data_IF_206091530330
#
_entry.id   IF_206091530330
#
_cell.length_a   1.000
_cell.length_b   1.000
_cell.length_c   1.000
_cell.angle_alpha   90.00
_cell.angle_beta   90.00
_cell.angle_gamma   90.00
#
_symmetry.space_group_name_H-M   'P 1'
#
loop_
_entity.id
_entity.type
_entity.pdbx_description
1 polymer ?
#
# COMPACT_ATOMS: atom_id res chain seq x y z
N UNK A 1 4.72 -5.92 15.21
CA UNK A 1 3.72 -6.18 14.61
C UNK A 1 3.21 -7.26 13.91
N UNK A 2 2.26 -7.94 13.82
CA UNK A 2 1.97 -9.02 12.99
C UNK A 2 2.20 -9.62 12.05
N UNK A 3 2.87 -8.72 10.67
CA UNK A 3 2.75 -9.01 10.00
C UNK A 3 4.27 -8.64 9.09
N UNK A 4 5.06 -8.03 10.10
CA UNK A 4 6.61 -8.09 10.08
C UNK A 4 7.48 -8.70 9.84
N UNK A 5 7.07 -10.16 10.24
CA UNK A 5 8.09 -11.34 10.21
C UNK A 5 7.74 -11.91 9.05
N UNK A 6 6.30 -11.85 8.31
CA UNK A 6 5.72 -11.92 6.48
C UNK A 6 6.49 -11.11 5.55
N UNK A 7 6.29 -10.06 6.02
CA UNK A 7 6.85 -9.16 5.00
C UNK A 7 9.17 -9.08 4.80
N UNK A 8 9.60 -9.36 6.14
CA UNK A 8 10.98 -10.18 6.10
C UNK A 8 11.03 -10.83 5.62
N UNK A 9 10.16 -12.03 5.71
CA UNK A 9 10.52 -13.14 5.09
C UNK A 9 10.59 -13.00 3.13
N UNK A 10 9.40 -12.49 3.06
CA UNK A 10 9.17 -12.40 1.33
C UNK A 10 9.50 -11.59 0.45
N UNK A 11 10.00 -10.14 1.26
CA UNK A 11 11.07 -9.35 0.52
C UNK A 11 11.73 -9.79 -0.24
N UNK A 12 12.56 -10.37 -0.29
CA UNK A 12 14.00 -10.95 -1.79
C UNK A 12 12.77 -11.53 -2.65
N UNK A 13 11.73 -11.58 -3.11
CA UNK A 13 10.87 -12.09 -3.91
C UNK A 13 10.23 -10.63 -4.66
N UNK A 14 9.98 -9.63 -3.59
CA UNK A 14 8.89 -8.85 -3.87
C UNK A 14 9.04 -7.99 -5.47
N UNK A 15 10.51 -7.76 -5.55
CA UNK A 15 10.37 -6.62 -6.68
C UNK A 15 10.38 -7.61 -8.14
N UNK A 16 10.72 -8.97 -7.59
CA UNK A 16 10.40 -9.79 -8.85
C UNK A 16 8.80 -9.99 -9.37
N UNK A 17 7.98 -9.93 -8.44
CA UNK A 17 6.77 -9.87 -8.33
C UNK A 17 5.57 -8.80 -9.15
N UNK A 18 6.48 -7.21 -9.06
CA UNK A 18 6.40 -6.18 -9.41
C UNK A 18 7.11 -5.52 -10.89
N UNK A 19 7.12 -5.50 -11.95
CA UNK A 19 7.47 -5.04 -13.19
C UNK A 19 8.02 -4.12 -12.63
N UNK A 20 8.65 -3.48 -11.91
CA UNK A 20 9.42 -2.09 -11.54
C UNK A 20 9.26 -0.83 -12.34
N UNK A 21 9.95 -0.84 -13.42
CA UNK A 21 10.09 0.08 -14.58
C UNK A 21 8.90 0.85 -14.95
N UNK A 22 7.91 -0.55 -15.56
CA UNK A 22 6.58 -0.40 -15.68
C UNK A 22 5.28 0.04 -14.65
N UNK A 23 5.83 -0.39 -13.00
CA UNK A 23 5.38 0.35 -12.50
C UNK A 23 5.36 1.51 -11.94
N UNK A 24 6.12 2.01 -12.31
CA UNK A 24 6.95 3.06 -11.51
C UNK A 24 6.26 3.99 -12.67
N UNK A 25 6.71 4.28 -13.93
CA UNK A 25 5.62 4.81 -15.04
C UNK A 25 3.75 5.02 -14.71
N UNK A 26 3.30 4.13 -14.25
CA UNK A 26 2.10 3.56 -13.81
C UNK A 26 1.70 4.11 -12.71
N UNK A 27 2.13 4.51 -11.68
CA UNK A 27 2.46 5.44 -10.58
C UNK A 27 2.49 6.95 -10.77
N UNK A 28 3.44 7.17 -11.26
CA UNK A 28 4.47 8.58 -11.92
C UNK A 28 2.59 9.03 -12.05
N UNK A 29 2.47 8.04 -13.79
CA UNK A 29 0.55 9.06 -13.95
C UNK A 29 -0.20 9.72 -13.20
N UNK A 30 -0.18 8.33 -12.51
CA UNK A 30 -1.53 8.75 -11.71
C UNK A 30 -1.43 9.51 -10.42
N UNK A 31 -0.08 9.50 -9.49
CA UNK A 31 0.12 10.64 -9.30
C UNK A 31 0.43 12.24 -9.68
N UNK A 32 0.60 12.04 -10.97
CA UNK A 32 1.02 13.44 -11.75
C UNK A 32 -0.79 13.80 -12.34
N UNK A 33 -1.51 13.29 -12.78
CA UNK A 33 -2.71 13.22 -12.67
C UNK A 33 -3.83 14.06 -10.98
N UNK A 34 -3.59 13.08 -10.02
CA UNK A 34 -4.44 13.13 -8.99
C UNK A 34 -3.13 14.57 -8.02
N UNK A 35 -2.27 14.68 -8.76
CA UNK A 35 -1.55 16.41 -8.40
C UNK A 35 -1.39 17.42 -8.81
N UNK A 36 -2.30 17.39 -9.88
CA UNK A 36 -1.98 18.41 -11.43
C UNK A 36 -3.05 19.62 -10.63
N UNK A 37 -2.32 20.54 -10.48
CA UNK A 37 -3.58 21.72 -10.09
C UNK A 37 -2.96 21.81 -8.49
N UNK A 38 -2.74 20.72 -7.47
CA UNK A 38 -2.33 21.16 -6.22
C UNK A 38 -0.75 21.47 -6.05
N UNK A 39 -0.86 22.03 -4.58
CA UNK A 39 0.47 22.65 -4.22
C UNK A 39 1.11 21.28 -3.17
N UNK A 40 1.44 20.10 -4.21
CA UNK A 40 1.83 18.96 -3.40
C UNK A 40 3.60 19.19 -3.27
N UNK A 41 4.29 18.89 -1.74
CA UNK A 41 5.42 19.42 -2.21
C UNK A 41 6.04 18.46 -1.18
N UNK A 42 5.27 17.77 -0.42
CA UNK A 42 5.83 16.86 0.75
C UNK A 42 5.09 15.97 1.22
N UNK A 43 5.56 14.56 1.20
CA UNK A 43 4.54 13.55 1.07
C UNK A 43 4.69 12.15 1.58
N UNK A 44 4.10 11.70 2.76
CA UNK A 44 4.50 10.39 3.25
C UNK A 44 3.91 9.24 2.63
N UNK A 45 4.95 8.38 2.47
CA UNK A 45 4.17 7.08 1.72
C UNK A 45 4.02 5.94 3.08
N UNK A 46 3.06 5.37 3.92
CA UNK A 46 2.95 4.40 4.81
C UNK A 46 2.76 2.96 4.30
N UNK A 47 3.62 2.14 4.69
CA UNK A 47 3.78 0.99 3.98
C UNK A 47 4.55 0.74 2.33
N UNK A 48 5.94 1.54 2.52
CA UNK A 48 6.09 2.03 1.39
C UNK A 48 6.64 0.40 0.70
N UNK A 49 6.88 -0.54 1.65
CA UNK A 49 7.61 -1.92 0.72
C UNK A 49 8.84 -1.81 0.51
N UNK A 50 8.93 -2.27 -1.05
CA UNK A 50 9.86 -1.97 -1.54
C UNK A 50 10.22 -0.98 -2.55
N UNK A 51 9.75 0.49 -2.43
CA UNK A 51 9.60 1.87 -2.37
C UNK A 51 9.56 1.95 -3.45
N UNK A 52 8.39 1.71 -4.00
CA UNK A 52 7.88 1.61 -5.65
C UNK A 52 7.05 3.11 -5.32
N UNK A 53 6.34 3.09 -4.63
CA UNK A 53 5.53 4.47 -4.64
C UNK A 53 6.44 5.93 -3.95
N UNK A 54 7.22 5.25 -3.47
CA UNK A 54 8.54 6.19 -2.59
C UNK A 54 9.10 6.75 -3.93
N UNK A 55 9.55 6.16 -4.42
CA UNK A 55 10.16 6.40 -6.30
C UNK A 55 9.19 7.05 -7.27
N UNK A 56 8.22 6.75 -7.66
CA UNK A 56 7.37 7.32 -8.00
C UNK A 56 6.97 8.67 -7.76
N UNK A 57 6.91 9.10 -6.54
CA UNK A 57 6.47 10.02 -6.12
C UNK A 57 7.90 11.47 -6.34
N UNK A 58 9.50 10.42 -5.52
CA UNK A 58 10.64 11.34 -5.63
C UNK A 58 10.86 12.02 -7.27
N UNK A 59 10.52 11.04 -8.71
CA UNK A 59 10.40 11.30 -10.01
C UNK A 59 9.95 12.43 -10.44
N UNK A 60 8.55 12.47 -9.38
CA UNK A 60 7.89 14.04 -9.39
C UNK A 60 8.62 15.16 -9.00
N UNK A 61 9.79 15.14 -8.24
CA UNK A 61 10.50 16.10 -7.82
C UNK A 61 9.83 16.72 -6.37
N UNK A 62 9.31 15.22 -5.65
CA UNK A 62 8.22 16.00 -4.45
C UNK A 62 9.49 15.53 -3.49
N UNK A 63 9.40 16.25 -1.96
CA UNK A 63 10.15 15.38 -1.13
C UNK A 63 9.06 14.47 -0.24
N UNK A 64 9.92 12.69 0.08
CA UNK A 64 9.67 11.58 0.18
C UNK A 64 9.69 11.42 1.59
N UNK A 65 9.20 11.45 2.52
CA UNK A 65 9.37 10.25 3.47
C UNK A 65 8.56 9.00 3.47
N UNK A 66 9.28 8.06 3.60
CA UNK A 66 8.80 6.52 3.48
C UNK A 66 8.72 6.36 4.86
N UNK A 67 7.82 5.25 5.15
CA UNK A 67 7.53 4.08 6.40
C UNK A 67 7.26 3.04 6.19
N UNK A 68 7.70 1.53 6.56
CA UNK A 68 7.94 0.91 6.93
C UNK A 68 8.26 -0.14 7.62
N UNK A 69 7.65 -0.91 8.95
CA UNK A 69 7.65 -1.71 10.14
C UNK A 69 9.05 -2.59 9.41
N UNK A 70 9.11 -3.06 8.22
CA UNK A 70 9.77 -4.43 7.85
C UNK A 70 10.90 -3.69 7.67
N UNK A 71 12.05 -4.49 8.46
CA UNK A 71 13.71 -3.77 7.94
C UNK A 71 14.18 -4.46 6.75
N UNK A 72 13.91 -5.81 6.14
CA UNK A 72 14.05 -5.51 4.88
C UNK A 72 13.17 -5.19 3.73
N UNK A 73 12.44 -4.97 3.92
CA UNK A 73 11.64 -3.90 2.89
C UNK A 73 12.23 -2.50 2.86
N UNK A 74 12.85 -2.24 4.15
CA UNK A 74 13.46 -0.57 4.02
C UNK A 74 14.76 -1.00 3.51
N UNK A 75 15.40 -2.40 3.68
CA UNK A 75 16.78 -2.39 3.19
C UNK A 75 16.59 -2.46 1.54
N UNK A 76 15.71 -3.02 0.71
CA UNK A 76 15.23 -3.33 -0.56
C UNK A 76 14.54 -1.61 -1.34
N UNK A 77 13.82 -1.24 -0.42
CA UNK A 77 13.76 0.03 -0.69
C UNK A 77 14.58 1.28 -1.09
N UNK A 78 15.72 1.33 -0.06
CA UNK A 78 17.01 2.13 0.31
C UNK A 78 17.56 1.82 -1.11
N UNK A 79 17.93 0.21 -1.51
CA UNK A 79 18.99 -0.33 -2.56
C UNK A 79 18.30 0.18 -3.69
N UNK A 80 16.33 0.00 -3.97
CA UNK A 80 16.07 0.63 -5.36
C UNK A 80 16.53 2.23 -4.99
N UNK A 81 16.30 2.58 -4.47
CA UNK A 81 16.18 4.39 -4.37
C UNK A 81 17.71 4.53 -4.94
N UNK A 82 18.90 4.51 -4.38
CA UNK A 82 19.95 4.06 -5.21
C UNK A 82 20.15 3.89 -6.54
N UNK A 83 19.83 2.58 -6.38
CA UNK A 83 19.44 2.35 -8.47
C UNK A 83 18.93 3.35 -9.02
N UNK A 84 18.15 4.05 -8.44
CA UNK A 84 16.75 4.97 -9.48
C UNK A 84 17.43 6.74 -9.26
N UNK A 85 18.67 6.71 -8.53
CA UNK A 85 19.21 8.02 -7.98
C UNK A 85 18.24 9.02 -7.26
N UNK A 86 17.48 8.48 -6.60
CA UNK A 86 16.53 9.10 -5.34
C UNK A 86 16.56 9.19 -4.47
N UNK A 87 16.42 10.82 -3.79
CA UNK A 87 16.45 10.94 -2.39
C UNK A 87 15.62 10.95 -1.69
N UNK A 88 15.05 9.88 -0.96
CA UNK A 88 13.50 9.78 0.28
C UNK A 88 14.33 9.34 1.20
N UNK A 89 13.91 9.90 2.60
CA UNK A 89 13.81 9.73 3.71
C UNK A 89 13.27 8.36 4.21
N UNK A 90 14.33 7.46 4.77
CA UNK A 90 13.31 6.15 5.07
C UNK A 90 13.20 5.82 6.52
N UNK A 91 12.01 5.18 6.82
CA UNK A 91 11.72 5.03 8.64
C UNK A 91 11.35 4.04 9.05
N UNK A 92 11.99 3.00 9.54
CA UNK A 92 11.52 1.95 9.96
C UNK A 92 10.49 2.10 11.10
N UNK A 93 9.50 2.33 10.80
CA UNK A 93 7.87 2.51 11.65
C UNK A 93 6.91 2.56 10.73
N UNK A 94 5.78 1.06 11.86
CA UNK A 94 4.78 1.11 11.31
C UNK A 94 3.66 3.03 11.54
N UNK A 95 2.34 2.50 11.22
CA UNK A 95 1.58 3.93 10.73
C UNK A 95 1.04 4.41 12.09
N UNK A 96 0.96 3.24 12.94
CA UNK A 96 0.72 3.90 14.56
C UNK A 96 1.98 4.18 15.27
N UNK A 97 3.14 3.98 14.83
CA UNK A 97 4.49 4.45 15.50
C UNK A 97 4.97 5.60 15.09
N UNK A 98 4.47 6.05 14.02
CA UNK A 98 5.45 7.72 13.75
C UNK A 98 5.17 8.83 14.65
N UNK A 99 6.49 9.04 14.71
CA UNK A 99 6.47 10.26 15.71
C UNK A 99 5.80 11.45 15.35
N UNK A 100 5.63 12.43 16.95
CA UNK A 100 4.73 13.35 16.76
C UNK A 100 5.02 14.59 16.06
N UNK A 101 6.60 14.88 15.55
CA UNK A 101 7.48 15.75 15.07
C UNK A 101 6.87 15.66 13.78
N UNK A 102 5.97 15.20 12.88
CA UNK A 102 5.21 14.98 11.56
C UNK A 102 3.88 15.07 11.36
N UNK A 103 3.05 15.55 12.49
CA UNK A 103 1.82 16.44 12.73
C UNK A 103 2.16 17.33 12.32
N UNK A 104 0.76 17.67 10.96
CA UNK A 104 0.91 18.94 10.01
C UNK A 104 1.87 18.85 9.16
N UNK A 105 2.57 17.75 8.65
CA UNK A 105 3.22 18.47 8.04
C UNK A 105 3.31 17.93 6.44
N UNK A 106 2.37 17.11 6.09
CA UNK A 106 2.38 16.68 4.70
C UNK A 106 1.29 17.52 3.60
N UNK A 107 1.79 17.64 2.63
CA UNK A 107 0.37 17.81 1.83
C UNK A 107 -0.05 16.94 1.46
N UNK A 108 0.07 15.62 1.26
CA UNK A 108 -0.71 14.52 0.71
C UNK A 108 0.06 13.05 1.55
N UNK A 109 -0.35 12.28 1.84
CA UNK A 109 -0.38 10.97 2.29
C UNK A 109 -0.69 10.14 1.49
N UNK A 110 0.26 8.65 0.96
CA UNK A 110 -0.31 7.78 -0.20
C UNK A 110 0.07 6.35 1.02
N UNK A 111 -0.60 5.12 0.53
CA UNK A 111 -0.07 4.23 1.36
C UNK A 111 -0.77 3.18 0.48
N UNK A 112 0.11 2.41 -0.52
CA UNK A 112 -0.42 1.34 -1.82
C UNK A 112 -0.06 0.39 -1.62
N UNK A 113 -0.25 -0.72 -2.22
CA UNK A 113 0.22 -2.15 -2.31
C UNK A 113 -0.72 -2.97 -1.11
N UNK A 114 -2.57 -2.80 -0.99
CA UNK A 114 -2.87 -3.49 -0.20
C UNK A 114 -2.64 -3.50 1.46
N UNK A 115 -2.02 -1.99 1.81
CA UNK A 115 -1.11 -2.08 3.32
C UNK A 115 -2.15 -2.23 4.42
N UNK A 116 -3.43 -1.19 4.06
CA UNK A 116 -4.57 -1.01 5.01
C UNK A 116 -5.29 -2.25 5.28
N UNK A 117 -4.96 -3.37 4.36
CA UNK A 117 -5.67 -4.73 4.42
C UNK A 117 -4.86 -5.40 5.57
N UNK A 118 -3.81 -5.10 5.60
CA UNK A 118 -3.15 -5.91 7.57
C UNK A 118 -3.67 -5.32 8.26
N UNK A 119 -4.25 -4.32 8.34
CA UNK A 119 -4.84 -3.60 9.93
C UNK A 119 -6.61 -4.27 10.34
N UNK A 120 -6.66 -4.79 11.48
CA UNK A 120 -8.04 -5.31 11.47
C UNK A 120 -8.99 -4.00 11.97
N UNK A 121 -10.23 -3.72 12.21
CA UNK A 121 -11.18 -3.11 12.36
C UNK A 121 -10.67 -1.76 13.20
N UNK A 122 -9.86 -2.17 14.53
CA UNK A 122 -9.67 -1.16 15.46
C UNK A 122 -8.34 -0.54 14.87
N UNK A 123 -7.32 -1.35 14.34
CA UNK A 123 -6.78 -0.50 14.06
C UNK A 123 -6.37 0.24 12.52
N UNK A 124 -7.24 0.06 12.00
CA UNK A 124 -7.77 0.54 10.56
C UNK A 124 -7.91 2.33 11.30
N UNK A 125 -8.91 2.31 12.41
CA UNK A 125 -9.29 3.28 12.89
C UNK A 125 -8.24 4.29 13.35
N UNK A 126 -7.68 3.79 13.97
CA UNK A 126 -6.48 4.85 14.60
C UNK A 126 -5.16 4.89 13.99
N UNK A 127 -5.01 4.54 12.86
CA UNK A 127 -4.46 4.59 11.66
C UNK A 127 -4.61 5.86 10.74
N UNK A 128 -6.19 6.18 10.12
CA UNK A 128 -6.86 6.72 9.91
C UNK A 128 -6.91 8.10 10.21
N UNK A 129 -6.93 7.95 11.71
CA UNK A 129 -6.56 9.12 12.92
C UNK A 129 -5.42 9.81 13.11
N UNK A 130 -4.42 8.43 12.50
CA UNK A 130 -2.57 8.61 12.41
C UNK A 130 -2.56 9.70 11.36
N UNK A 131 -3.36 9.46 10.09
CA UNK A 131 -3.46 9.97 8.98
C UNK A 131 -3.65 11.58 8.76
N UNK A 132 -4.91 11.15 9.35
CA UNK A 132 -5.37 13.00 9.79
C UNK A 132 -4.40 14.09 10.05
N UNK A 133 -4.12 13.38 11.16
CA UNK A 133 -2.93 14.07 12.06
C UNK A 133 -1.63 14.51 11.44
N UNK A 134 -1.18 13.92 10.52
CA UNK A 134 0.23 13.65 9.23
C UNK A 134 -0.33 15.12 8.43
N UNK A 135 -1.52 14.88 8.28
CA UNK A 135 -1.58 16.37 7.38
C UNK A 135 -1.70 17.50 7.69
N UNK A 136 -1.74 18.28 6.61
CA UNK A 136 -1.90 19.58 6.58
C UNK A 136 -3.39 20.33 6.57
N UNK A 137 -3.90 21.03 7.09
CA UNK A 137 -5.45 21.58 6.49
C UNK A 137 -5.37 21.57 4.93
N UNK A 138 -6.52 20.86 4.59
CA UNK A 138 -6.93 20.56 2.81
C UNK A 138 -5.62 19.52 2.45
N UNK A 139 -4.85 18.57 2.74
CA UNK A 139 -4.17 17.77 2.47
C UNK A 139 -4.52 16.57 2.20
N UNK A 140 -3.89 15.73 0.98
CA UNK A 140 -4.14 14.64 0.49
C UNK A 140 -4.41 13.61 0.94
N UNK A 141 -5.18 12.49 1.56
CA UNK A 141 -4.78 10.86 1.98
C UNK A 141 -5.24 9.59 0.25
N UNK A 142 -4.25 9.42 -0.10
CA UNK A 142 -4.41 8.46 -1.37
C UNK A 142 -4.00 6.93 -0.79
N UNK A 143 -4.89 5.93 -1.35
CA UNK A 143 -4.85 4.83 -0.70
C UNK A 143 -5.52 3.88 -1.90
N UNK A 144 -4.73 2.68 -1.88
CA UNK A 144 -5.15 1.76 -2.65
C UNK A 144 -5.09 0.03 -1.62
N UNK A 145 -6.33 -0.36 -1.68
CA UNK A 145 -6.64 -1.85 -1.25
C UNK A 145 -7.36 -2.85 -2.67
N UNK A 146 -7.33 -4.34 -2.14
CA UNK A 146 -8.00 -4.88 -3.30
C UNK A 146 -9.52 -4.41 -3.32
N UNK A 147 -10.60 -4.42 -4.29
CA UNK A 147 -12.16 -4.67 -4.08
C UNK A 147 -12.30 -6.16 -2.91
N UNK A 148 -12.47 -6.24 -2.04
CA UNK A 148 -12.81 -6.87 -1.15
C UNK A 148 -13.98 -7.74 -1.16
N UNK A 149 -15.31 -6.79 -1.91
CA UNK A 149 -16.32 -7.25 -1.99
C UNK A 149 -16.50 -8.21 -3.56
N UNK A 150 -15.55 -7.82 -4.23
CA UNK A 150 -15.38 -8.83 -5.59
C UNK A 150 -14.56 -10.13 -5.29
N UNK A 151 -13.65 -9.74 -4.14
CA UNK A 151 -12.78 -10.77 -3.54
C UNK A 151 -13.64 -12.25 -2.73
N UNK A 152 -14.69 -11.85 -1.91
CA UNK A 152 -15.31 -12.48 -1.39
C UNK A 152 -16.07 -12.85 -2.45
N UNK A 153 -16.56 -12.43 -3.36
CA UNK A 153 -17.95 -12.76 -3.69
C UNK A 153 -17.51 -13.90 -5.00
N UNK A 154 -16.28 -13.21 -5.55
CA UNK A 154 -16.00 -14.50 -6.45
C UNK A 154 -15.30 -15.44 -5.66
N UNK A 155 -14.87 -15.46 -4.64
CA UNK A 155 -13.89 -16.59 -3.63
C UNK A 155 -12.20 -16.84 -4.79
N UNK A 156 -11.71 -15.92 -4.93
CA UNK A 156 -10.66 -16.00 -5.92
C UNK A 156 -9.44 -16.55 -4.53
N UNK A 157 -9.46 -17.43 -5.17
CA UNK A 157 -7.83 -18.41 -4.12
C UNK A 157 -6.84 -18.29 -4.86
N UNK A 158 -6.75 -18.23 -5.91
CA UNK A 158 -5.46 -18.05 -6.75
C UNK A 158 -5.17 -16.53 -7.09
N UNK A 159 -4.10 -15.54 -6.97
CA UNK A 159 -3.88 -14.56 -6.99
C UNK A 159 -2.72 -14.39 -8.50
N UNK A 160 -2.41 -15.14 -8.47
CA UNK A 160 -1.03 -14.99 -9.39
C UNK A 160 0.24 -16.23 -9.12
N UNK A 161 0.48 -16.55 -10.12
CA UNK A 161 2.08 -16.98 -10.19
C UNK A 161 3.14 -15.87 -10.97
N UNK A 162 4.29 -16.64 -10.51
CA UNK A 162 5.54 -15.57 -11.05
C UNK A 162 6.57 -16.87 -11.18
N UNK A 163 6.68 -17.64 -12.37
CA UNK A 163 7.98 -18.71 -13.16
C UNK A 163 9.35 -17.87 -13.40
N UNK A 164 10.60 -17.90 -13.21
CA UNK A 164 11.61 -17.96 -13.43
C UNK A 164 12.59 -19.23 -13.60
N UNK A 165 13.59 -19.12 -14.19
CA UNK A 165 14.43 -20.35 -14.37
C UNK A 165 14.46 -21.58 -13.36
N UNK A 166 15.11 -20.70 -12.07
CA UNK A 166 14.94 -21.28 -10.67
C UNK A 166 14.04 -21.27 -9.71
N UNK A 167 12.83 -20.26 -9.60
CA UNK A 167 11.62 -20.56 -8.63
C UNK A 167 10.30 -20.32 -9.61
N UNK A 168 9.13 -20.93 -8.98
CA UNK A 168 7.82 -20.72 -9.18
C UNK A 168 7.30 -20.04 -7.66
N UNK A 169 7.30 -18.82 -7.56
CA UNK A 169 6.53 -18.64 -6.45
C UNK A 169 4.65 -17.93 -6.92
N UNK A 170 3.95 -19.24 -6.01
CA UNK A 170 2.73 -18.74 -6.09
C UNK A 170 1.71 -18.28 -4.69
N UNK A 171 1.08 -17.11 -5.06
CA UNK A 171 0.13 -16.24 -4.00
C UNK A 171 -2.06 -16.82 -4.23
N UNK A 172 -2.07 -16.99 -3.13
CA UNK A 172 -3.39 -17.86 -2.70
C UNK A 172 -3.51 -16.98 -1.84
N UNK A 173 -5.35 -16.95 -1.62
CA UNK A 173 -6.36 -16.46 -0.43
C UNK A 173 -6.24 -17.48 0.23
N UNK A 174 -6.35 -18.08 1.30
CA UNK A 174 -7.73 -19.12 2.19
C UNK A 174 -8.38 -18.01 2.52
N UNK A 175 -9.66 -18.43 2.77
CA UNK A 175 -11.01 -18.07 3.19
C UNK A 175 -11.16 -18.10 4.75
N UNK A 176 -11.33 -17.59 5.44
CA UNK A 176 -12.08 -17.78 7.08
C UNK A 176 -13.34 -17.09 6.84
N UNK A 177 -13.72 -17.80 7.99
CA UNK A 177 -15.36 -16.89 8.66
C UNK A 177 -15.17 -15.31 8.44
N UNK A 178 -14.19 -15.03 9.36
CA UNK A 178 -14.15 -13.71 9.36
C UNK A 178 -12.79 -13.09 9.31
N UNK A 179 -12.14 -13.51 8.49
CA UNK A 179 -10.73 -12.85 8.25
C UNK A 179 -10.33 -13.70 6.61
N UNK A 180 -9.16 -13.45 5.87
CA UNK A 180 -8.58 -14.16 4.80
C UNK A 180 -7.24 -14.57 5.45
N UNK A 181 -6.52 -15.35 4.79
CA UNK A 181 -5.17 -15.06 4.70
C UNK A 181 -4.56 -15.54 3.63
N UNK A 182 -3.23 -14.83 3.17
CA UNK A 182 -2.85 -14.26 2.13
C UNK A 182 -1.19 -15.81 2.47
N UNK A 183 -1.32 -16.30 1.05
CA UNK A 183 -0.11 -17.32 1.54
C UNK A 183 0.71 -16.79 0.05
N UNK A 184 2.05 -17.11 0.45
CA UNK A 184 2.74 -16.99 -0.57
C UNK A 184 3.49 -18.39 -0.64
N UNK A 185 3.77 -18.90 -1.55
CA UNK A 185 4.92 -20.08 -1.73
C UNK A 185 5.76 -19.98 -2.57
N UNK A 186 6.99 -20.41 -2.40
CA UNK A 186 8.29 -20.36 -2.82
C UNK A 186 8.71 -21.74 -3.67
N UNK A 187 8.67 -22.20 -4.51
CA UNK A 187 9.17 -22.97 -4.96
C UNK A 187 10.92 -23.09 -5.89
N UNK A 188 11.54 -23.79 -5.09
CA UNK A 188 12.90 -23.66 -5.36
C UNK A 188 12.77 -25.11 -6.39
N UNK A 189 12.84 -24.87 -8.01
CA UNK A 189 12.65 -25.93 -9.15
C UNK A 189 14.56 -27.00 -8.90
N UNK A 190 15.30 -26.18 -8.60
CA UNK A 190 16.63 -27.30 -8.74
C UNK A 190 16.38 -27.82 -6.93
N UNK A 191 16.01 -27.37 -6.38
CA UNK A 191 16.10 -28.22 -4.97
C UNK A 191 14.36 -27.99 -3.96
N UNK A 192 13.56 -28.95 -4.03
CA UNK A 192 12.13 -28.82 -3.75
C UNK A 192 12.48 -28.67 -2.51
N UNK A 193 12.91 -29.53 -1.48
CA UNK A 193 12.97 -29.68 -0.31
C UNK A 193 13.55 -27.78 0.45
N UNK A 194 14.31 -27.44 -0.13
CA UNK A 194 14.35 -25.89 0.07
C UNK A 194 13.29 -24.39 -0.18
N UNK A 195 12.02 -25.10 -0.96
CA UNK A 195 10.72 -24.54 -0.78
C UNK A 195 10.41 -23.99 0.52
N UNK A 196 9.53 -22.56 0.43
CA UNK A 196 9.40 -22.14 1.69
C UNK A 196 7.83 -21.76 1.55
N UNK A 197 6.87 -21.70 2.44
CA UNK A 197 5.70 -21.46 2.87
C UNK A 197 5.57 -20.05 3.61
N UNK A 198 4.90 -19.00 3.61
CA UNK A 198 4.90 -17.88 4.48
C UNK A 198 3.42 -17.70 4.34
N UNK A 199 2.93 -17.10 5.44
CA UNK A 199 1.27 -16.82 5.21
C UNK A 199 1.39 -15.19 6.64
N UNK A 200 -0.39 -14.52 5.93
CA UNK A 200 -0.34 -13.30 6.85
C UNK A 200 -1.83 -13.40 6.96
N UNK A 201 -2.55 -12.70 8.15
CA UNK A 201 -3.76 -12.30 8.17
C UNK A 201 -3.86 -11.50 7.30
N UNK A 202 -5.62 -10.69 6.15
CA UNK A 202 -5.30 -10.07 5.71
C UNK A 202 -7.32 -9.87 6.26
N UNK A 203 -7.11 -8.33 6.67
CA UNK A 203 -8.67 -8.12 7.16
C UNK A 203 -9.49 -7.46 5.72
N UNK A 204 -10.50 -8.65 5.25
CA UNK A 204 -11.70 -7.76 3.78
C UNK A 204 -12.55 -6.68 4.24
N UNK A 205 -11.40 -5.43 4.30
CA UNK A 205 -12.52 -4.22 4.28
C UNK A 205 -13.01 -3.30 3.18
N UNK A 206 -14.49 -3.63 2.90
CA UNK A 206 -15.42 -3.43 2.05
C UNK A 206 -15.65 -1.72 1.82
N UNK A 207 -15.80 -1.24 0.92
CA UNK A 207 -15.63 0.46 0.44
C UNK A 207 -16.83 1.04 1.70
N UNK A 208 -18.20 0.21 1.98
CA UNK A 208 -19.24 1.13 3.13
C UNK A 208 -18.24 1.15 4.28
N UNK A 209 -17.24 -0.15 4.78
CA UNK A 209 -16.58 0.55 6.10
C UNK A 209 -15.33 1.21 5.82
N UNK A 210 -15.05 1.45 5.26
CA UNK A 210 -13.83 2.54 4.50
C UNK A 210 -14.44 3.63 4.79
N UNK A 211 -15.40 3.79 3.88
CA UNK A 211 -15.83 5.16 3.51
C UNK A 211 -16.51 5.82 4.70
N UNK A 212 -17.28 5.00 5.62
CA UNK A 212 -17.48 5.31 7.19
C UNK A 212 -16.86 5.76 8.32
N UNK A 213 -15.50 4.76 8.09
CA UNK A 213 -14.46 5.07 8.84
C UNK A 213 -13.71 6.30 8.48
N UNK A 214 -13.32 6.57 7.18
CA UNK A 214 -13.20 8.43 6.87
C UNK A 214 -13.47 9.29 7.28
N UNK A 215 -15.19 9.00 7.27
CA UNK A 215 -15.65 10.19 7.76
C UNK A 215 -15.60 10.58 9.38
N UNK A 216 -15.66 9.55 10.25
CA UNK A 216 -15.64 9.56 11.40
C UNK A 216 -14.27 9.76 11.68
N UNK A 217 -12.76 9.34 10.64
CA UNK A 217 -11.42 10.72 11.09
C UNK A 217 -11.61 11.75 10.69
N UNK A 218 -12.78 12.71 10.16
CA UNK A 218 -13.05 13.93 9.60
C UNK A 218 -12.36 14.17 8.44
N UNK A 219 -12.44 13.10 7.41
CA UNK A 219 -11.89 13.14 5.71
C UNK A 219 -13.38 13.75 4.98
N UNK A 220 -13.20 14.31 4.32
CA UNK A 220 -14.32 15.06 3.47
C UNK A 220 -13.71 14.86 1.58
N UNK A 221 -14.56 15.22 0.78
CA UNK A 221 -14.60 14.98 -0.65
C UNK A 221 -13.34 13.31 -1.10
N UNK A 222 -14.16 12.43 -0.82
CA UNK A 222 -14.08 11.87 -0.58
C UNK A 222 -14.30 11.11 -2.68
N UNK A 223 -13.44 10.56 -2.93
CA UNK A 223 -13.77 9.95 -4.60
C UNK A 223 -13.04 8.23 -4.33
N UNK A 224 -13.31 7.48 -5.14
CA UNK A 224 -13.46 6.50 -5.38
C UNK A 224 -13.16 5.97 -6.56
N UNK A 225 -12.02 5.05 -7.04
CA UNK A 225 -11.82 4.71 -8.26
C UNK A 225 -11.53 3.01 -8.34
N UNK A 226 -11.63 2.86 -9.53
CA UNK A 226 -11.45 1.04 -9.69
C UNK A 226 -9.94 0.93 -10.20
N UNK A 227 -8.89 1.59 -10.92
CA UNK A 227 -7.99 1.58 -11.37
C UNK A 227 -7.24 2.80 -11.22
N UNK A 228 -5.85 2.52 -11.09
CA UNK A 228 -5.02 3.65 -11.88
C UNK A 228 -5.26 4.94 -12.75
N UNK A 229 -5.75 4.11 -14.06
CA UNK A 229 -6.76 4.51 -15.03
C UNK A 229 -7.85 5.82 -14.24
N UNK A 230 -7.89 6.04 -12.63
CA UNK A 230 -9.05 6.66 -12.69
C UNK A 230 -10.59 6.41 -12.91
N UNK A 231 -10.32 5.39 -13.41
CA UNK A 231 -12.12 4.54 -14.16
C UNK A 231 -12.64 4.29 -12.57
N UNK A 232 -14.06 5.33 -12.53
CA UNK A 232 -15.21 4.72 -11.76
C UNK A 232 -14.91 3.72 -11.13
N UNK A 233 -15.19 3.34 -9.38
CA UNK A 233 -15.42 1.75 -8.87
C UNK A 233 -16.58 1.61 -9.16
N UNK A 234 -16.37 0.47 -9.31
CA UNK A 234 -17.37 -0.34 -9.48
C UNK A 234 -17.11 -1.68 -8.39
N UNK A 235 -18.46 -2.22 -7.99
CA UNK A 235 -18.20 -3.13 -6.74
C UNK A 235 -18.19 -4.69 -7.45
N UNK A 236 -18.30 -4.91 -8.30
CA UNK A 236 -18.46 -6.01 -9.11
C UNK A 236 -17.24 -6.26 -10.01
N UNK A 237 -16.86 -5.31 -10.46
CA UNK A 237 -15.78 -5.73 -11.58
C UNK A 237 -14.65 -4.75 -11.30
N UNK A 238 -14.60 -3.87 -10.13
CA UNK A 238 -13.15 -3.06 -10.09
C UNK A 238 -12.40 -3.91 -9.64
N UNK A 239 -10.75 -4.37 -10.11
CA UNK A 239 -10.04 -5.15 -9.13
C UNK A 239 -9.62 -4.22 -7.79
N UNK A 240 -9.48 -3.22 -7.73
CA UNK A 240 -8.88 -2.16 -7.13
C UNK A 240 -9.84 -1.46 -6.13
N UNK A 241 -9.81 -0.80 -4.74
CA UNK A 241 -10.21 0.25 -4.46
C UNK A 241 -9.34 1.02 -4.00
N UNK A 242 -9.52 2.35 -5.10
CA UNK A 242 -8.44 3.16 -4.79
C UNK A 242 -9.04 4.40 -4.22
N UNK A 243 -9.05 5.51 -3.28
CA UNK A 243 -9.38 6.01 -2.21
C UNK A 243 -8.71 7.44 -2.66
N UNK A 244 -9.43 8.41 -2.87
CA UNK A 244 -8.64 9.78 -2.91
C UNK A 244 -9.50 10.54 -1.92
N UNK A 245 -8.99 11.00 -1.03
CA UNK A 245 -10.11 12.49 0.07
C UNK A 245 -9.32 12.94 0.80
N UNK A 246 -9.74 14.11 1.19
CA UNK A 246 -9.05 15.71 1.69
C UNK A 246 -9.41 15.63 3.15
N UNK A 247 -8.26 16.11 4.43
CA UNK A 247 -8.51 16.23 5.39
C UNK A 247 -9.77 17.64 5.19
N UNK A 248 -10.35 17.73 5.97
CA UNK A 248 -11.30 19.15 6.30
C UNK A 248 -10.14 20.37 6.95
N UNK A 249 -10.24 21.26 6.31
CA UNK A 249 -9.76 22.82 6.59
C UNK A 249 -10.89 22.76 7.62
N UNK A 250 -10.28 22.94 9.05
CA UNK A 250 -10.30 23.18 10.15
C UNK A 250 -11.72 24.61 9.78
N UNK A 251 -12.46 24.60 10.19
CA UNK A 251 -13.46 26.07 10.23
C UNK A 251 -12.58 26.65 11.71
#
# INVERSE_FOLDING_TARGET
MKNEKFYNAVSPFYDSMISMEKSLIRRKTFYETIFANQNIKLVADLGCGSGLDSLALASLGLTVSAFDPSAEMIRSAKQNATKFGADIQFFRKGISDILQKFTGRFDAVVSFGNTLANLDETEIKIALQKVYHLLKPNGLFLFQILNYTRVEKKKETVIGFTESDDSLIIRFNEFLKDEMKFHFLSINKKMISSSNHYSTRIFPHNHKFISAALRQSGFSRTKSYGSLLLEKFNYETSKDLIIVTQKSSEL
#
